data_IF_126125193367
#
_entry.id   IF_126125193367
#
_cell.length_a   1.000
_cell.length_b   1.000
_cell.length_c   1.000
_cell.angle_alpha   90.00
_cell.angle_beta   90.00
_cell.angle_gamma   90.00
#
_symmetry.space_group_name_H-M   'P 1'
#
loop_
_entity.id
_entity.type
_entity.pdbx_description
1 polymer ?
#
# COMPACT_ATOMS: atom_id res chain seq x y z
N UNK A 1 12.90 -3.52 17.00
CA UNK A 1 11.94 -3.74 16.15
C UNK A 1 11.05 -2.86 17.24
N UNK A 2 10.01 -1.83 16.22
CA UNK A 2 9.07 -0.83 16.69
C UNK A 2 7.84 -1.04 16.40
N UNK A 3 7.20 -1.82 16.84
CA UNK A 3 5.62 -1.80 16.93
C UNK A 3 4.79 -0.46 16.47
N UNK A 4 3.58 -0.55 16.14
CA UNK A 4 2.93 1.01 15.92
C UNK A 4 2.29 1.27 17.45
N UNK A 5 2.07 0.44 18.47
CA UNK A 5 1.75 0.67 19.52
C UNK A 5 0.13 0.26 19.66
N UNK A 6 -0.52 -0.34 18.99
CA UNK A 6 -1.97 -0.85 18.86
C UNK A 6 -1.88 -2.23 18.75
N UNK A 7 -3.09 -2.86 19.20
CA UNK A 7 -2.98 -4.61 19.31
C UNK A 7 -3.13 -5.02 18.25
N UNK A 8 -3.92 -4.54 16.93
CA UNK A 8 -4.25 -5.36 15.85
C UNK A 8 -3.17 -4.76 15.09
N UNK A 9 -1.95 -4.17 14.80
CA UNK A 9 -0.69 -4.19 14.50
C UNK A 9 0.24 -5.58 15.18
N UNK A 10 0.60 -5.24 16.17
CA UNK A 10 1.70 -5.87 17.12
C UNK A 10 1.43 -7.21 17.48
N UNK A 11 -0.05 -7.48 17.39
CA UNK A 11 -0.04 -9.13 17.88
C UNK A 11 0.00 -9.62 16.54
N UNK A 12 -0.43 -9.05 15.59
CA UNK A 12 -0.84 -10.06 14.50
C UNK A 12 0.97 -9.61 13.58
N UNK A 13 1.86 -9.00 13.71
CA UNK A 13 3.26 -9.21 13.23
C UNK A 13 2.84 -8.11 12.05
N UNK A 14 2.01 -7.07 11.91
CA UNK A 14 1.45 -6.51 10.34
C UNK A 14 2.38 -4.75 10.41
N UNK A 15 3.37 -4.76 11.30
CA UNK A 15 4.09 -3.77 10.88
C UNK A 15 5.48 -4.07 11.48
N UNK A 16 6.32 -3.92 10.78
CA UNK A 16 8.02 -3.87 11.14
C UNK A 16 8.82 -2.80 10.88
N UNK A 17 9.70 -1.96 11.48
CA UNK A 17 10.00 -0.60 11.07
C UNK A 17 11.50 -0.73 11.16
N UNK A 18 12.23 -0.29 10.05
CA UNK A 18 14.19 -0.42 10.06
C UNK A 18 14.03 1.30 10.17
N UNK A 19 14.81 1.69 11.21
CA UNK A 19 15.72 3.03 11.03
C UNK A 19 16.69 3.85 10.78
N UNK A 20 16.68 4.13 9.70
CA UNK A 20 17.81 5.23 9.27
C UNK A 20 18.01 5.70 9.40
N UNK A 21 19.68 6.93 9.52
CA UNK A 21 19.30 8.28 10.01
C UNK A 21 18.56 9.07 9.74
N UNK A 22 17.91 9.58 8.26
CA UNK A 22 16.97 10.49 7.66
C UNK A 22 15.82 9.90 7.21
N UNK A 23 15.71 8.31 7.55
CA UNK A 23 14.50 7.68 6.56
C UNK A 23 14.40 6.52 7.73
N UNK A 24 12.92 6.61 7.96
CA UNK A 24 12.80 5.03 7.90
C UNK A 24 11.61 4.15 7.29
N UNK A 25 12.08 2.75 6.93
CA UNK A 25 11.44 2.14 6.41
C UNK A 25 10.90 1.04 6.67
N UNK A 26 9.30 0.89 6.64
CA UNK A 26 8.56 -0.11 7.78
C UNK A 26 7.67 -1.02 6.57
N UNK A 27 7.59 -2.29 6.83
CA UNK A 27 6.76 -3.09 6.11
C UNK A 27 5.28 -3.14 6.86
N UNK A 28 4.28 -3.27 6.13
CA UNK A 28 2.76 -3.13 6.72
C UNK A 28 2.17 -4.10 6.03
N UNK A 29 1.24 -4.72 6.81
CA UNK A 29 0.09 -5.29 6.07
C UNK A 29 -1.01 -5.40 6.61
N UNK A 30 -2.14 -4.52 6.20
CA UNK A 30 -3.88 -4.96 6.04
C UNK A 30 -4.19 -5.64 5.78
N UNK A 31 -5.31 -5.69 7.22
CA UNK A 31 -5.84 -6.96 6.86
C UNK A 31 -6.66 -6.61 5.58
N UNK A 32 -7.49 -8.07 4.84
CA UNK A 32 -7.56 -7.85 3.74
C UNK A 32 -9.26 -7.22 3.38
N UNK A 33 -9.98 -8.50 4.80
CA UNK A 33 -11.11 -8.10 4.65
C UNK A 33 -12.31 -8.79 3.91
N UNK A 34 -12.13 -9.89 3.22
CA UNK A 34 -12.03 -10.75 2.25
C UNK A 34 -13.37 -12.01 3.28
N UNK A 35 -12.33 -12.36 4.48
CA UNK A 35 -13.20 -13.26 5.19
C UNK A 35 -14.60 -12.62 5.80
N UNK A 36 -15.38 -12.08 5.58
CA UNK A 36 -16.60 -11.87 5.90
C UNK A 36 -16.94 -10.81 7.12
N UNK A 37 -17.74 -10.23 7.34
CA UNK A 37 -17.72 -8.82 8.09
C UNK A 37 -17.09 -8.47 9.13
N UNK A 38 -16.47 -9.49 10.36
CA UNK A 38 -15.76 -9.29 11.13
C UNK A 38 -14.68 -9.31 10.41
N UNK A 39 -13.98 -9.76 9.56
CA UNK A 39 -12.64 -9.68 8.90
C UNK A 39 -12.64 -7.95 8.19
N UNK A 40 -13.47 -7.30 7.65
CA UNK A 40 -13.67 -6.53 7.27
C UNK A 40 -13.80 -4.94 7.99
N UNK A 41 -14.33 -5.06 9.53
CA UNK A 41 -14.85 -4.17 10.33
C UNK A 41 -13.22 -4.57 11.16
N UNK A 42 -12.53 -5.25 11.20
CA UNK A 42 -11.06 -5.12 11.48
C UNK A 42 -10.47 -4.26 10.92
N UNK A 43 -10.65 -4.73 9.61
CA UNK A 43 -9.96 -3.68 8.59
C UNK A 43 -10.17 -2.58 8.31
N UNK A 44 -11.60 -2.18 8.72
CA UNK A 44 -11.38 -0.70 8.84
C UNK A 44 -11.14 -0.07 9.90
N UNK A 45 -11.30 -0.78 11.44
CA UNK A 45 -10.15 -0.49 12.50
C UNK A 45 -9.28 0.08 11.98
N UNK A 46 -8.48 -1.06 11.83
CA UNK A 46 -7.25 -0.88 11.22
C UNK A 46 -6.78 0.65 10.61
N UNK A 47 -7.43 0.67 9.43
CA UNK A 47 -7.17 2.02 8.96
C UNK A 47 -7.57 3.47 9.86
N UNK A 48 -8.55 3.38 10.27
CA UNK A 48 -8.35 4.46 11.13
C UNK A 48 -7.12 4.47 12.16
N UNK A 49 -6.76 3.68 12.98
CA UNK A 49 -6.00 3.33 13.90
C UNK A 49 -4.34 4.04 13.05
N UNK A 50 -4.13 3.35 11.73
CA UNK A 50 -3.59 3.70 10.79
C UNK A 50 -3.05 5.37 10.39
N UNK A 51 -4.52 6.21 10.21
CA UNK A 51 -4.65 7.13 9.63
C UNK A 51 -3.89 8.14 10.85
N UNK A 52 -4.43 7.83 12.06
CA UNK A 52 -4.27 8.22 13.36
C UNK A 52 -2.41 8.31 13.70
N UNK A 53 -1.90 7.15 13.27
CA UNK A 53 -0.97 7.14 13.12
C UNK A 53 0.08 7.69 12.62
N UNK A 54 -0.48 7.64 11.15
CA UNK A 54 0.73 8.70 9.71
C UNK A 54 0.42 10.13 10.42
N UNK A 55 -0.64 10.50 10.90
CA UNK A 55 -1.14 11.86 11.20
C UNK A 55 -0.20 12.20 12.60
N UNK A 56 0.35 11.64 13.18
CA UNK A 56 1.61 11.62 13.85
C UNK A 56 2.93 11.73 13.24
N UNK A 57 2.86 10.53 12.93
CA UNK A 57 4.65 10.43 12.32
C UNK A 57 4.96 11.78 11.53
N UNK A 58 3.85 12.45 10.84
CA UNK A 58 3.88 13.95 9.78
C UNK A 58 4.43 14.95 11.00
N UNK A 59 4.28 14.73 12.28
CA UNK A 59 4.55 16.07 12.86
C UNK A 59 6.67 15.45 13.20
N UNK A 60 6.93 14.41 12.74
CA UNK A 60 8.45 14.28 13.20
C UNK A 60 9.31 14.54 12.08
N UNK A 61 10.57 15.06 12.47
CA UNK A 61 11.74 15.67 11.39
C UNK A 61 12.34 14.76 10.39
N UNK A 62 11.14 13.82 9.80
CA UNK A 62 11.97 11.95 9.50
C UNK A 62 10.91 11.32 8.80
N UNK A 63 11.60 10.92 7.75
CA UNK A 63 10.59 10.75 6.17
C UNK A 63 10.79 9.34 6.81
N UNK A 64 9.82 8.25 5.89
CA UNK A 64 9.36 7.46 6.13
C UNK A 64 8.86 6.85 4.85
N UNK A 65 8.97 5.15 4.23
CA UNK A 65 8.66 4.49 3.69
C UNK A 65 7.57 3.61 4.05
N UNK A 66 6.59 3.55 3.67
CA UNK A 66 5.54 2.22 4.30
C UNK A 66 5.97 1.67 3.19
N UNK A 67 6.26 0.13 3.11
CA UNK A 67 5.96 -0.96 2.15
C UNK A 67 4.99 -2.23 2.48
N UNK A 68 4.24 -2.01 1.32
CA UNK A 68 3.40 -3.67 1.67
C UNK A 68 2.14 -3.67 0.75
N UNK A 69 1.14 -4.23 1.56
CA UNK A 69 -0.20 -5.08 0.98
C UNK A 69 -0.93 -3.77 1.98
N UNK A 70 -1.76 -2.98 1.10
CA UNK A 70 -2.98 -2.20 1.41
C UNK A 70 -3.95 -3.12 1.41
N UNK A 71 -4.33 -4.03 0.68
CA UNK A 71 -5.52 -4.44 0.39
C UNK A 71 -6.57 -3.77 0.00
N UNK A 72 -6.39 -2.66 -0.72
CA UNK A 72 -7.66 -1.35 -1.47
C UNK A 72 -6.62 -1.32 -2.49
N UNK A 73 -7.49 -0.85 -3.60
CA UNK A 73 -7.44 -0.54 -4.82
C UNK A 73 -8.01 0.88 -4.66
N UNK A 74 -6.98 1.87 -5.19
CA UNK A 74 -7.12 3.04 -5.16
C UNK A 74 -8.10 4.01 -6.23
N UNK A 75 -7.93 3.66 -7.81
CA UNK A 75 -8.43 4.15 -8.63
C UNK A 75 -8.87 3.37 -9.62
N UNK A 76 -9.70 3.67 -10.36
CA UNK A 76 -10.31 2.88 -11.37
C UNK A 76 -9.36 2.18 -12.23
N UNK A 77 -7.91 2.42 -12.38
CA UNK A 77 -7.18 2.45 -13.45
C UNK A 77 -6.31 1.44 -12.29
N UNK A 78 -6.55 0.71 -11.18
CA UNK A 78 -5.80 -0.17 -10.57
C UNK A 78 -6.31 -1.31 -10.41
N UNK A 79 -7.60 -1.44 -11.11
CA UNK A 79 -8.07 -2.22 -11.19
C UNK A 79 -8.89 -3.04 -12.42
N UNK A 80 -8.50 -4.18 -12.84
CA UNK A 80 -9.29 -4.26 -14.22
C UNK A 80 -10.66 -4.51 -14.32
N UNK A 81 -11.60 -5.21 -13.70
CA UNK A 81 -12.86 -4.88 -13.87
C UNK A 81 -13.17 -3.78 -12.85
N UNK A 82 -13.34 -2.79 -12.51
CA UNK A 82 -13.47 -2.09 -11.57
C UNK A 82 -14.81 -1.57 -11.81
N UNK A 83 -15.41 -2.11 -12.45
CA UNK A 83 -17.30 -1.49 -12.59
C UNK A 83 -18.00 -2.85 -11.82
N UNK A 84 -17.49 -3.97 -11.46
CA UNK A 84 -18.21 -5.21 -11.27
C UNK A 84 -17.65 -5.45 -9.57
N UNK A 85 -15.97 -5.20 -9.26
CA UNK A 85 -15.29 -5.29 -8.11
C UNK A 85 -15.81 -3.82 -7.22
N UNK A 86 -16.95 -3.29 -7.46
CA UNK A 86 -17.11 -1.76 -6.77
C UNK A 86 -17.64 -2.26 -5.64
N UNK A 87 -18.51 -3.21 -5.24
CA UNK A 87 -19.20 -4.20 -4.26
C UNK A 87 -18.05 -5.14 -3.38
N UNK A 88 -16.82 -5.29 -3.70
CA UNK A 88 -16.17 -6.22 -3.29
C UNK A 88 -15.08 -5.51 -2.29
N UNK A 89 -14.83 -6.16 -0.94
CA UNK A 89 -13.47 -5.78 -0.21
C UNK A 89 -12.32 -5.65 -0.89
N UNK A 90 -11.83 -4.47 -0.93
CA UNK A 90 -10.47 -3.78 -1.54
C UNK A 90 -10.41 -2.74 -2.41
N UNK A 91 -11.86 -2.63 -3.14
CA UNK A 91 -12.35 -1.44 -3.39
C UNK A 91 -13.58 -0.97 -3.39
N UNK A 92 -14.55 -1.09 -2.21
CA UNK A 92 -15.53 -0.69 -1.44
C UNK A 92 -14.83 1.20 -1.42
N UNK A 93 -16.33 2.11 -2.04
CA UNK A 93 -16.08 3.31 -2.17
C UNK A 93 -15.43 4.08 -0.63
N UNK A 94 -15.75 3.33 1.06
CA UNK A 94 -15.04 3.84 2.13
C UNK A 94 -13.57 3.84 1.62
N UNK A 95 -13.09 1.99 1.48
CA UNK A 95 -11.94 1.94 1.50
C UNK A 95 -10.69 2.91 0.39
N UNK A 96 -11.28 3.46 -0.51
CA UNK A 96 -11.39 4.58 -1.53
C UNK A 96 -11.06 5.99 -1.20
N UNK A 97 -11.95 6.13 -0.11
CA UNK A 97 -11.86 7.04 0.22
C UNK A 97 -10.86 7.66 1.40
N UNK A 98 -10.54 6.46 2.15
CA UNK A 98 -9.18 6.62 2.87
C UNK A 98 -8.14 6.91 2.50
N UNK A 99 -7.72 6.38 0.92
CA UNK A 99 -7.02 6.53 0.16
C UNK A 99 -6.87 7.80 -0.42
N UNK A 100 -7.81 7.93 -0.37
CA UNK A 100 -8.08 10.02 -0.48
C UNK A 100 -7.61 10.53 0.29
N UNK A 101 -7.77 10.59 1.47
CA UNK A 101 -7.64 10.89 2.48
C UNK A 101 -6.01 11.04 2.86
N UNK A 102 -5.64 9.71 2.73
CA UNK A 102 -4.34 9.32 3.22
C UNK A 102 -3.43 10.19 2.15
N UNK A 103 -3.85 10.01 1.17
CA UNK A 103 -2.97 10.71 -0.35
C UNK A 103 -3.05 12.05 -0.72
N UNK A 104 -4.30 12.83 -0.43
CA UNK A 104 -5.06 13.97 -0.69
C UNK A 104 -4.62 15.12 1.00
N UNK A 105 -5.54 14.61 1.98
CA UNK A 105 -5.34 15.57 3.18
C UNK A 105 -4.12 15.59 4.18
N UNK A 106 -3.77 14.39 4.28
CA UNK A 106 -2.38 13.99 5.06
C UNK A 106 -1.24 14.33 4.16
N UNK A 107 -1.41 13.89 2.89
CA UNK A 107 -0.45 14.32 1.49
C UNK A 107 0.85 13.60 1.34
N UNK A 108 0.32 12.57 2.12
CA UNK A 108 1.56 10.94 1.85
C UNK A 108 1.65 11.12 0.14
N UNK A 109 2.36 10.49 -1.03
CA UNK A 109 2.85 10.13 -1.93
C UNK A 109 2.68 8.04 -1.86
N UNK A 110 1.84 7.75 -3.46
CA UNK A 110 2.30 7.08 -3.67
C UNK A 110 3.39 6.76 -4.61
N UNK A 111 4.41 6.12 -4.40
CA UNK A 111 5.78 6.31 -5.12
C UNK A 111 5.47 5.34 -6.43
N UNK A 112 4.48 4.77 -7.24
CA UNK A 112 4.61 4.07 -8.42
C UNK A 112 3.93 5.44 -9.41
N UNK A 113 2.85 6.14 -8.51
CA UNK A 113 2.13 7.08 -9.22
C UNK A 113 2.93 8.77 -9.62
N UNK A 114 4.15 8.54 -8.70
CA UNK A 114 5.13 9.71 -9.34
C UNK A 114 5.56 9.79 -10.52
N UNK A 115 6.04 8.46 -11.04
CA UNK A 115 6.91 8.02 -12.21
C UNK A 115 6.13 7.24 -13.04
N UNK A 116 4.62 6.65 -12.54
CA UNK A 116 3.75 6.07 -13.92
C UNK A 116 2.27 6.40 -13.62
N UNK A 117 1.61 6.99 -14.68
CA UNK A 117 0.56 7.01 -14.69
C UNK A 117 -0.57 5.86 -15.73
N UNK A 118 0.11 5.09 -15.94
CA UNK A 118 -0.23 3.60 -16.45
C UNK A 118 -1.70 2.99 -15.95
N UNK A 119 -2.20 2.51 -16.31
CA UNK A 119 -3.05 1.58 -15.85
C UNK A 119 -2.64 0.29 -16.39
N UNK A 120 -2.90 -0.72 -16.14
CA UNK A 120 -2.80 -2.04 -16.14
C UNK A 120 -1.38 -2.96 -15.21
N UNK A 121 -1.36 -1.83 -14.33
CA UNK A 121 0.23 -2.02 -13.28
C UNK A 121 -0.62 -2.34 -12.62
N UNK A 122 -0.60 -3.84 -11.85
CA UNK A 122 -1.45 -4.75 -11.01
C UNK A 122 -0.23 -5.71 -10.14
N UNK A 123 -0.46 -5.26 -8.77
CA UNK A 123 0.35 -6.41 -8.02
C UNK A 123 -0.20 -7.89 -7.28
N UNK A 124 -1.22 -7.54 -7.48
CA UNK A 124 -2.44 -9.12 -6.98
C UNK A 124 -3.17 -9.57 -7.79
N UNK A 125 -3.45 -11.14 -8.17
CA UNK A 125 -3.98 -11.72 -8.96
C UNK A 125 -4.60 -12.90 -8.37
N UNK A 126 -6.09 -13.06 -8.28
CA UNK A 126 -6.34 -14.39 -7.83
C UNK A 126 -6.12 -15.59 -8.52
N UNK A 127 -5.55 -16.77 -7.53
CA UNK A 127 -5.58 -18.24 -8.19
C UNK A 127 -6.66 -18.65 -9.35
N UNK A 128 -6.22 -17.89 -10.13
CA UNK A 128 -7.48 -18.70 -11.66
C UNK A 128 -6.19 -18.66 -12.63
N UNK A 129 -6.13 -19.48 -13.69
CA UNK A 129 -5.66 -19.38 -14.58
C UNK A 129 -6.63 -18.19 -16.11
N UNK A 130 -7.50 -18.31 -15.61
CA UNK A 130 -8.56 -17.24 -16.68
C UNK A 130 -7.76 -15.96 -15.98
N UNK A 131 -7.83 -15.59 -14.70
CA UNK A 131 -7.58 -14.38 -14.40
C UNK A 131 -5.59 -13.82 -14.70
N UNK A 132 -5.17 -15.11 -14.51
CA UNK A 132 -3.90 -14.92 -15.69
C UNK A 132 -3.79 -14.80 -16.79
N UNK A 133 -4.53 -15.64 -17.29
CA UNK A 133 -4.76 -14.87 -19.33
C UNK A 133 -5.30 -13.68 -19.57
N UNK A 134 -6.45 -13.41 -18.53
CA UNK A 134 -7.07 -12.13 -18.94
C UNK A 134 -6.34 -10.61 -18.42
N UNK A 135 -5.15 -10.78 -17.30
CA UNK A 135 -4.70 -10.33 -16.72
C UNK A 135 -5.76 -9.40 -15.36
N UNK A 136 -6.45 -9.81 -14.96
CA UNK A 136 -7.76 -9.87 -14.49
C UNK A 136 -6.80 -9.30 -12.70
N UNK A 137 -6.01 -8.43 -12.60
CA UNK A 137 -5.13 -7.71 -11.54
C UNK A 137 -5.97 -7.07 -11.12
N UNK A 138 -5.33 -6.73 -9.30
CA UNK A 138 -5.37 -5.64 -8.65
C UNK A 138 -4.06 -5.29 -8.35
N UNK A 139 -4.07 -3.90 -7.71
CA UNK A 139 -3.40 -2.93 -7.18
C UNK A 139 -3.33 -2.73 -5.98
N UNK A 140 -2.84 -4.23 -5.06
CA UNK A 140 -2.52 -3.88 -3.45
C UNK A 140 -1.55 -3.32 -2.30
N UNK A 141 -0.44 -3.47 -3.68
CA UNK A 141 0.71 -2.94 -3.06
C UNK A 141 1.39 -1.71 -3.49
N UNK A 142 2.17 -0.83 -2.47
CA UNK A 142 2.30 0.64 -2.36
C UNK A 142 3.39 0.78 -1.83
N UNK A 143 4.38 1.33 -1.89
CA UNK A 143 5.58 2.58 -0.76
C UNK A 143 4.96 3.79 -1.14
N UNK A 144 4.24 3.88 0.38
CA UNK A 144 3.36 4.98 0.92
C UNK A 144 4.82 5.84 1.08
N UNK A 145 4.76 6.97 0.80
CA UNK A 145 5.59 8.16 1.17
C UNK A 145 5.56 8.92 1.48
N UNK A 146 6.22 10.15 2.38
CA UNK A 146 6.38 11.03 2.88
C UNK A 146 6.16 12.31 2.15
N UNK A 147 6.14 12.93 2.23
CA UNK A 147 5.77 13.96 0.85
C UNK A 147 7.19 14.95 0.55
N UNK A 148 7.92 14.89 1.14
CA UNK A 148 10.05 14.88 1.31
C UNK A 148 10.40 14.59 0.22
N UNK A 149 10.10 12.51 0.22
CA UNK A 149 10.71 11.43 -0.23
C UNK A 149 9.93 11.99 -2.12
N UNK A 150 9.03 12.28 -2.36
CA UNK A 150 8.85 12.23 -3.19
C UNK A 150 9.31 12.39 -4.62
N UNK A 151 10.27 13.55 -4.44
CA UNK A 151 11.22 14.26 -5.64
C UNK A 151 12.35 13.04 -5.86
N UNK A 152 12.91 12.00 -5.20
CA UNK A 152 13.90 11.13 -4.98
C UNK A 152 13.22 10.03 -5.48
N UNK A 153 12.11 9.75 -6.18
CA UNK A 153 11.73 8.59 -7.00
C UNK A 153 12.58 8.98 -8.29
N UNK A 154 12.66 7.48 -8.85
CA UNK A 154 13.25 7.88 -9.41
C UNK A 154 12.96 6.63 -10.93
N UNK A 155 12.08 5.82 -10.47
CA UNK A 155 11.55 4.62 -11.38
C UNK A 155 10.79 3.81 -10.41
N UNK A 156 9.57 2.87 -11.00
CA UNK A 156 9.31 1.55 -10.30
C UNK A 156 8.52 0.73 -11.65
N UNK A 157 8.34 -0.43 -10.74
CA UNK A 157 8.59 -1.63 -11.58
C UNK A 157 7.53 -2.65 -10.50
N UNK A 158 6.13 -3.60 -11.54
CA UNK A 158 5.92 -4.06 -11.01
C UNK A 158 6.06 -5.91 -11.82
N UNK A 159 7.10 -6.33 -12.06
CA UNK A 159 7.56 -7.33 -12.71
C UNK A 159 6.57 -8.26 -12.44
N UNK A 160 6.03 -8.69 -13.18
CA UNK A 160 5.44 -10.42 -13.72
C UNK A 160 5.75 -11.92 -13.25
N UNK A 161 6.94 -11.90 -13.62
CA UNK A 161 7.84 -12.50 -13.85
C UNK A 161 9.15 -12.79 -13.07
N UNK A 162 10.11 -13.71 -12.94
CA UNK A 162 9.24 -14.61 -12.05
C UNK A 162 8.09 -14.56 -10.99
N UNK A 163 7.69 -15.90 -11.10
CA UNK A 163 6.14 -15.40 -9.88
C UNK A 163 6.59 -16.21 -8.95
N UNK A 164 6.37 -15.52 -7.81
CA UNK A 164 7.34 -16.18 -6.34
C UNK A 164 5.53 -16.03 -5.42
N UNK A 165 4.66 -15.55 -5.82
CA UNK A 165 2.96 -15.65 -5.33
C UNK A 165 2.35 -14.73 -6.09
N UNK A 166 0.91 -15.15 -5.64
CA UNK A 166 0.21 -14.56 -5.73
C UNK A 166 0.32 -12.48 -6.07
N UNK A 167 1.03 -12.29 -5.42
CA UNK A 167 1.75 -10.65 -5.61
C UNK A 167 2.69 -10.92 -6.36
N UNK A 168 3.26 -9.81 -6.88
CA UNK A 168 4.00 -9.09 -7.59
C UNK A 168 4.86 -8.02 -6.91
N UNK A 169 5.92 -8.24 -6.67
CA UNK A 169 7.10 -7.16 -6.12
C UNK A 169 7.19 -5.78 -6.64
N UNK A 170 6.71 -4.85 -5.97
CA UNK A 170 6.82 -3.45 -6.11
C UNK A 170 8.02 -3.29 -5.87
N UNK A 171 8.74 -2.90 -7.14
CA UNK A 171 10.30 -2.45 -7.00
C UNK A 171 10.27 -1.19 -7.38
N UNK A 172 11.14 0.07 -6.31
CA UNK A 172 10.94 1.46 -6.71
C UNK A 172 12.41 1.81 -5.85
N UNK A 173 13.11 2.57 -7.49
CA UNK A 173 14.63 3.22 -7.06
C UNK A 173 14.32 4.57 -6.77
N UNK A 174 15.02 4.81 -5.63
CA UNK A 174 15.06 6.55 -5.12
C UNK A 174 16.62 7.02 -5.31
N UNK A 175 16.99 8.02 -5.46
CA UNK A 175 18.22 8.65 -5.90
C UNK A 175 18.34 9.28 -4.58
N UNK A 176 18.69 8.08 -3.33
CA UNK A 176 18.92 9.12 -1.77
C UNK A 176 19.94 8.31 -1.24
N UNK A 177 20.65 8.38 -0.93
CA UNK A 177 21.85 8.39 0.07
C UNK A 177 21.74 7.87 1.48
N UNK A 178 22.00 6.76 1.72
CA UNK A 178 21.84 6.64 3.14
C UNK A 178 23.07 6.47 3.68
N UNK A 179 22.68 7.36 4.77
CA UNK A 179 24.39 7.65 5.87
C UNK A 179 23.85 6.56 6.96
N UNK A 180 24.88 5.30 6.63
CA UNK A 180 24.90 3.92 7.79
C UNK A 180 25.75 4.54 8.82
#
# INVERSE_FOLDING_TARGET
>A
ISGLGFETADRYGRYLQADFDKVSIATLLLPSGQSGDESLNQKFKFMDDFTHYLSKQRRKRREYIYCGSLYVAHQKMDVKNWRECQQMPGFLAPERAWLDEVFGNLGYADALREVSREGDQFSWWPDSEQAEMLNLGWRFDYQVLTPGLRRFVRNAKLPRQPRFSQHAPLIVDYDWQLSI
#
